data_IF_533728714394
#
_entry.id   IF_533728714394
#
_cell.length_a   1.000
_cell.length_b   1.000
_cell.length_c   1.000
_cell.angle_alpha   90.00
_cell.angle_beta   90.00
_cell.angle_gamma   90.00
#
_symmetry.space_group_name_H-M   'P 1'
#
loop_
_entity.id
_entity.type
_entity.pdbx_description
1 polymer ?
#
# COMPACT_ATOMS: atom_id res chain seq x y z
N UNK A 1 16.37 35.81 -33.40
CA UNK A 1 17.01 34.60 -32.50
C UNK A 1 16.01 35.08 -30.97
N UNK A 2 15.03 35.16 -30.65
CA UNK A 2 14.38 35.32 -28.84
C UNK A 2 15.40 33.94 -28.00
N UNK A 3 15.66 34.43 -26.97
CA UNK A 3 16.17 33.85 -25.63
C UNK A 3 15.22 33.20 -25.25
N UNK A 4 14.75 32.15 -24.52
CA UNK A 4 13.78 31.37 -24.07
C UNK A 4 14.37 31.70 -22.55
N UNK A 5 13.90 32.48 -21.34
CA UNK A 5 14.33 32.13 -20.10
C UNK A 5 14.18 30.73 -19.66
N UNK A 6 14.99 29.86 -19.31
CA UNK A 6 15.43 28.74 -18.61
C UNK A 6 15.04 28.94 -17.26
N UNK A 7 13.48 28.67 -16.91
CA UNK A 7 13.61 28.92 -15.15
C UNK A 7 13.96 27.44 -14.69
N UNK A 8 15.25 27.58 -14.13
CA UNK A 8 15.81 26.17 -13.27
C UNK A 8 14.58 26.71 -11.83
N UNK A 9 14.02 26.58 -11.28
CA UNK A 9 13.83 25.92 -10.07
C UNK A 9 14.27 25.29 -9.28
N UNK A 10 15.17 25.18 -8.96
CA UNK A 10 15.68 23.87 -8.20
C UNK A 10 15.75 24.68 -6.63
N UNK A 11 14.94 24.50 -5.96
CA UNK A 11 14.65 24.40 -4.65
C UNK A 11 15.10 23.00 -4.13
N UNK A 12 16.67 23.57 -3.54
CA UNK A 12 17.73 22.82 -3.03
C UNK A 12 16.64 23.19 -1.45
N UNK A 13 16.17 21.98 -0.76
CA UNK A 13 16.11 22.38 0.83
C UNK A 13 17.25 21.66 1.35
N UNK A 14 18.53 22.50 1.53
CA UNK A 14 19.55 22.29 2.85
C UNK A 14 18.90 23.16 3.47
N UNK A 15 18.29 22.50 4.40
CA UNK A 15 17.58 22.75 5.83
C UNK A 15 18.87 22.73 6.92
N UNK A 16 19.54 24.01 7.04
CA UNK A 16 20.19 24.24 8.11
C UNK A 16 18.96 24.21 9.17
N UNK A 17 19.27 23.19 10.54
CA UNK A 17 18.24 23.26 11.24
C UNK A 17 17.13 24.33 11.91
N UNK A 18 16.65 24.86 11.37
CA UNK A 18 15.57 25.60 12.22
C UNK A 18 15.01 24.96 13.33
N UNK A 19 14.73 24.46 14.11
CA UNK A 19 14.17 24.35 15.03
C UNK A 19 12.61 24.21 15.12
N UNK A 20 11.83 23.87 13.94
CA UNK A 20 10.54 24.27 13.62
C UNK A 20 9.74 23.55 14.84
N UNK A 21 9.63 23.92 15.66
CA UNK A 21 9.05 22.61 16.34
C UNK A 21 7.81 22.82 15.89
N UNK A 22 6.71 21.31 15.65
CA UNK A 22 5.01 21.04 15.07
C UNK A 22 4.96 21.77 16.81
N UNK A 23 3.70 22.54 16.63
CA UNK A 23 2.47 23.29 17.54
C UNK A 23 1.03 22.61 17.18
N UNK A 24 0.28 22.57 18.00
CA UNK A 24 -1.35 21.62 17.77
C UNK A 24 -1.37 20.88 18.67
N UNK A 25 -2.70 20.24 18.09
CA UNK A 25 -3.11 19.05 18.57
C UNK A 25 -3.37 17.90 18.25
N UNK A 26 -2.73 17.09 18.50
CA UNK A 26 -2.64 15.39 17.79
C UNK A 26 -3.80 14.85 17.35
N UNK A 27 -4.27 14.84 16.46
CA UNK A 27 -5.30 13.68 15.68
C UNK A 27 -4.77 12.40 15.34
N UNK A 28 -5.49 11.49 15.96
CA UNK A 28 -5.30 9.98 15.61
C UNK A 28 -6.42 9.11 14.91
N UNK A 29 -5.84 8.76 14.45
CA UNK A 29 -7.07 8.00 13.42
C UNK A 29 -6.29 6.51 13.03
N UNK A 30 -6.77 5.45 12.57
CA UNK A 30 -6.85 4.34 12.08
C UNK A 30 -7.50 4.31 10.54
N UNK A 31 -6.72 3.19 10.29
CA UNK A 31 -6.91 3.21 8.11
C UNK A 31 -8.51 2.11 8.14
N UNK A 32 -9.37 2.51 8.04
CA UNK A 32 -10.97 2.05 7.90
C UNK A 32 -11.30 1.34 7.10
N UNK A 33 -10.61 2.04 5.63
CA UNK A 33 -10.27 1.39 4.39
C UNK A 33 -8.92 1.45 3.45
N UNK A 34 -8.93 0.16 3.01
CA UNK A 34 -7.26 0.23 2.26
C UNK A 34 -7.94 -0.23 0.56
N UNK A 35 -7.94 0.78 -0.12
CA UNK A 35 -8.23 0.46 -1.58
C UNK A 35 -6.57 0.30 -2.39
N UNK A 36 -6.90 -0.91 -3.25
CA UNK A 36 -5.41 -1.18 -4.05
C UNK A 36 -6.87 -1.06 -5.36
N UNK A 37 -5.65 -0.85 -6.66
CA UNK A 37 -6.48 -0.62 -7.54
C UNK A 37 -7.14 -1.90 -8.47
N UNK A 38 -8.18 -2.32 -8.57
CA UNK A 38 -8.44 -3.03 -9.01
C UNK A 38 -9.18 -2.92 -10.64
N UNK A 39 -8.95 -1.15 -10.92
CA UNK A 39 -8.59 -1.29 -12.53
C UNK A 39 -7.86 -0.07 -12.95
N UNK A 40 -7.40 0.04 -13.74
CA UNK A 40 -6.89 1.21 -14.39
C UNK A 40 -7.19 2.44 -14.44
N UNK A 41 -8.52 2.73 -13.86
CA UNK A 41 -8.51 4.40 -13.43
C UNK A 41 -8.66 4.61 -11.85
N UNK A 42 -8.75 3.25 -11.13
CA UNK A 42 -8.39 3.49 -10.15
C UNK A 42 -6.79 3.83 -9.67
N UNK A 43 -6.24 2.88 -10.37
CA UNK A 43 -4.49 3.36 -10.48
C UNK A 43 -4.08 3.89 -10.62
N UNK A 44 -4.93 5.41 -11.33
CA UNK A 44 -4.57 6.89 -12.03
C UNK A 44 -4.84 7.37 -10.90
N UNK A 45 -6.18 7.16 -9.99
CA UNK A 45 -7.23 7.67 -9.22
C UNK A 45 -5.89 7.69 -7.66
N UNK A 46 -5.37 6.78 -7.85
CA UNK A 46 -4.47 6.29 -6.48
C UNK A 46 -2.91 6.57 -6.99
N UNK A 47 -2.49 7.26 -8.03
CA UNK A 47 -1.42 7.18 -8.57
C UNK A 47 -1.09 9.20 -7.96
N UNK A 48 0.11 9.38 -7.37
CA UNK A 48 0.99 10.69 -7.60
C UNK A 48 2.28 10.79 -7.90
N UNK A 49 2.66 12.09 -8.27
CA UNK A 49 3.83 12.37 -9.30
C UNK A 49 5.10 12.43 -7.97
N UNK A 50 5.97 11.22 -7.56
CA UNK A 50 6.61 10.87 -7.23
C UNK A 50 8.02 11.81 -6.82
N UNK A 51 8.69 11.56 -8.38
CA UNK A 51 9.96 12.22 -8.65
C UNK A 51 9.76 14.01 -9.61
N UNK A 52 8.63 14.09 -9.31
CA UNK A 52 8.13 15.75 -10.08
C UNK A 52 8.33 15.45 -11.64
N UNK A 53 7.86 14.99 -12.53
CA UNK A 53 8.26 14.96 -14.14
C UNK A 53 7.04 14.88 -14.69
N UNK A 54 5.65 15.23 -13.69
CA UNK A 54 4.38 15.22 -13.84
C UNK A 54 3.64 14.43 -14.14
N UNK A 55 4.34 12.92 -14.33
CA UNK A 55 3.82 11.88 -14.72
C UNK A 55 3.32 11.41 -13.24
N UNK A 56 2.23 10.41 -13.07
CA UNK A 56 1.53 10.10 -12.14
C UNK A 56 2.04 8.46 -11.91
N UNK A 57 2.31 8.19 -10.69
CA UNK A 57 3.49 6.83 -10.13
C UNK A 57 2.35 6.03 -9.55
N UNK A 58 2.02 4.46 -10.47
CA UNK A 58 1.40 3.26 -9.73
C UNK A 58 1.39 2.14 -10.69
N UNK A 59 2.75 1.87 -11.09
CA UNK A 59 2.48 1.02 -11.59
C UNK A 59 2.58 -0.51 -11.40
N UNK A 60 2.67 -0.49 -9.84
CA UNK A 60 2.11 -1.61 -9.30
C UNK A 60 0.86 -1.67 -9.36
N UNK A 61 0.05 -0.71 -8.72
CA UNK A 61 -1.46 -0.67 -8.64
C UNK A 61 -2.39 -1.04 -10.35
N UNK A 62 -1.61 -0.77 -11.52
CA UNK A 62 -1.74 -1.15 -12.93
C UNK A 62 -1.51 -2.69 -13.01
N UNK A 63 -0.16 -3.19 -12.25
CA UNK A 63 -0.73 -4.69 -12.32
C UNK A 63 -1.31 -5.36 -11.47
N UNK A 64 -1.98 -4.82 -10.43
CA UNK A 64 -2.59 -5.51 -9.53
C UNK A 64 -4.42 -5.32 -10.10
N UNK A 65 -4.80 -4.30 -10.65
CA UNK A 65 -5.68 -3.75 -11.75
C UNK A 65 -5.88 -5.29 -13.06
N UNK A 66 -5.06 -5.19 -13.62
CA UNK A 66 -4.86 -6.75 -14.48
C UNK A 66 -5.09 -7.88 -13.82
N UNK A 67 -4.20 -7.85 -12.34
CA UNK A 67 -4.32 -9.29 -11.99
C UNK A 67 -5.77 -9.32 -11.87
N UNK A 68 -6.38 -8.18 -11.14
CA UNK A 68 -7.67 -8.36 -10.61
C UNK A 68 -9.05 -8.67 -11.77
N UNK A 69 -8.78 -8.40 -12.96
CA UNK A 69 -9.24 -8.92 -14.12
C UNK A 69 -9.32 -10.49 -14.54
N UNK A 70 -8.33 -10.79 -13.78
CA UNK A 70 -7.86 -12.78 -13.75
C UNK A 70 -8.28 -13.66 -12.85
N UNK A 71 -9.17 -12.66 -11.82
CA UNK A 71 -9.58 -13.14 -10.38
C UNK A 71 -8.60 -13.41 -9.57
N UNK A 72 -7.28 -12.82 -9.45
CA UNK A 72 -6.44 -12.94 -8.75
C UNK A 72 -6.18 -11.45 -8.45
N UNK A 73 -7.14 -10.87 -8.12
CA UNK A 73 -7.14 -9.48 -7.21
C UNK A 73 -7.12 -9.54 -5.85
N UNK A 74 -5.80 -8.30 -5.07
CA UNK A 74 -5.72 -8.57 -3.43
C UNK A 74 -6.86 -7.39 -3.18
N UNK A 75 -7.37 -6.44 -3.82
CA UNK A 75 -8.02 -5.72 -2.98
C UNK A 75 -9.20 -5.95 -2.37
N UNK A 76 -9.65 -7.37 -2.35
CA UNK A 76 -10.59 -7.87 -1.60
C UNK A 76 -10.05 -8.28 -0.36
N UNK A 77 -9.21 -9.48 -0.33
CA UNK A 77 -8.36 -9.89 0.77
C UNK A 77 -7.75 -8.66 1.37
N UNK A 78 -7.73 -7.67 1.02
CA UNK A 78 -6.93 -6.57 1.98
C UNK A 78 -8.16 -5.97 2.20
N UNK A 79 -9.23 -5.65 1.72
CA UNK A 79 -10.38 -5.18 2.94
C UNK A 79 -10.81 -6.51 3.64
N UNK A 80 -10.84 -7.50 3.61
CA UNK A 80 -11.56 -8.68 4.36
C UNK A 80 -10.17 -8.97 5.54
N UNK A 81 -9.31 -8.63 5.34
CA UNK A 81 -8.03 -8.48 6.64
C UNK A 81 -7.81 -7.17 7.46
N UNK A 82 -8.26 -6.05 6.76
CA UNK A 82 -8.08 -5.45 7.51
C UNK A 82 -9.58 -5.29 8.47
N UNK A 83 -11.13 -5.43 7.93
CA UNK A 83 -12.24 -5.47 8.52
C UNK A 83 -12.16 -6.52 9.63
N UNK A 84 -11.07 -7.95 9.73
CA UNK A 84 -10.76 -8.49 10.60
C UNK A 84 -9.89 -8.40 11.70
N UNK A 85 -9.10 -7.15 11.54
CA UNK A 85 -7.85 -6.46 12.40
C UNK A 85 -6.81 -7.19 12.07
N UNK A 86 -6.55 -8.08 11.01
CA UNK A 86 -4.98 -8.52 10.53
C UNK A 86 -4.33 -7.30 10.10
N UNK A 87 -4.46 -6.56 9.95
CA UNK A 87 -4.26 -5.13 9.10
C UNK A 87 -4.68 -4.14 10.11
N UNK A 88 -3.33 -2.81 10.85
CA UNK A 88 -3.95 -1.97 11.77
C UNK A 88 -3.00 -0.67 11.16
N UNK A 89 -2.85 -0.13 10.88
CA UNK A 89 -2.32 1.32 10.24
C UNK A 89 -3.03 2.09 11.12
N UNK A 90 -2.27 2.84 12.03
CA UNK A 90 -2.67 4.28 12.29
C UNK A 90 -1.64 4.99 11.55
N UNK A 91 -2.51 6.39 11.72
CA UNK A 91 -2.01 7.85 11.67
C UNK A 91 -2.18 9.25 12.79
N UNK A 92 -0.74 9.50 13.29
CA UNK A 92 -1.10 10.76 14.11
C UNK A 92 -0.59 12.17 13.01
N UNK A 93 -1.99 12.92 13.48
CA UNK A 93 -1.18 14.07 12.70
C UNK A 93 -1.41 15.54 13.62
N UNK A 94 -0.46 15.53 13.70
CA UNK A 94 -0.04 17.15 14.28
C UNK A 94 -0.47 18.54 14.05
N UNK A 95 -1.57 19.38 14.09
CA UNK A 95 -2.06 20.22 13.39
C UNK A 95 -2.46 21.65 14.15
N UNK A 96 -2.33 22.69 14.26
CA UNK A 96 -3.35 23.98 15.16
C UNK A 96 -4.42 24.12 14.21
N UNK A 97 -4.45 23.57 13.19
CA UNK A 97 -5.78 23.35 12.81
C UNK A 97 -6.13 22.42 11.43
N UNK A 98 -7.45 21.96 11.13
CA UNK A 98 -7.60 21.14 10.02
C UNK A 98 -8.35 21.57 8.69
N UNK A 99 -8.31 22.69 8.72
CA UNK A 99 -8.63 23.42 7.21
C UNK A 99 -7.72 24.30 6.62
N UNK A 100 -6.86 25.38 7.19
CA UNK A 100 -5.63 26.20 7.07
C UNK A 100 -4.37 25.84 8.11
N UNK A 101 -3.76 25.44 7.67
CA UNK A 101 -2.25 25.31 8.89
C UNK A 101 -1.00 26.04 8.05
N UNK A 102 -0.26 26.60 8.33
CA UNK A 102 1.30 26.63 7.95
C UNK A 102 2.38 25.84 7.95
N UNK A 103 1.72 25.12 8.64
CA UNK A 103 2.71 23.59 9.17
C UNK A 103 1.44 22.68 9.88
N UNK A 104 1.64 21.94 9.37
CA UNK A 104 1.30 20.11 10.12
C UNK A 104 2.44 19.17 10.06
N UNK A 105 2.05 18.19 10.86
CA UNK A 105 3.26 16.95 11.05
C UNK A 105 2.01 15.88 11.01
N UNK A 106 2.53 14.69 10.29
CA UNK A 106 1.93 13.59 10.03
C UNK A 106 3.10 12.24 10.35
N UNK A 107 2.82 11.60 10.79
CA UNK A 107 3.48 10.19 11.23
C UNK A 107 2.36 9.06 10.96
N UNK A 108 3.30 7.84 10.49
CA UNK A 108 2.33 6.42 10.82
C UNK A 108 2.89 5.68 11.23
N UNK A 109 2.14 4.42 11.58
CA UNK A 109 2.39 3.30 12.63
C UNK A 109 1.65 1.89 12.12
N UNK A 110 2.25 1.18 12.54
CA UNK A 110 1.65 -0.45 12.71
C UNK A 110 1.27 -0.64 13.71
N UNK A 111 -0.01 -1.04 14.21
CA UNK A 111 -0.50 -1.37 15.65
C UNK A 111 -1.03 -2.84 15.77
N UNK A 112 -1.69 -2.77 16.81
CA UNK A 112 -2.22 -4.08 17.24
C UNK A 112 -3.33 -4.06 18.25
N UNK A 113 -4.23 -5.13 19.20
CA UNK A 113 -4.98 -5.40 19.66
C UNK A 113 -6.58 -4.05 20.00
N UNK A 114 -6.81 -4.21 18.84
CA UNK A 114 -7.56 -3.24 19.01
C UNK A 114 -9.00 -3.63 20.02
N UNK A 115 -9.35 -2.50 20.61
CA UNK A 115 -10.93 -2.42 21.58
C UNK A 115 -11.94 -1.50 21.25
N UNK A 116 -12.91 -1.67 20.35
CA UNK A 116 -13.39 -3.66 20.58
C UNK A 116 -12.74 -3.84 19.70
N UNK A 117 -12.79 -5.30 19.97
CA UNK A 117 -12.12 -6.42 18.90
C UNK A 117 -12.75 -6.46 17.47
N UNK A 118 -11.97 -6.48 16.25
CA UNK A 118 -12.43 -6.26 15.47
C UNK A 118 -13.99 -6.98 14.44
N UNK A 119 -14.67 -8.16 15.07
CA UNK A 119 -15.65 -9.12 15.07
C UNK A 119 -16.35 -9.42 16.03
N UNK A 120 -17.75 -9.38 16.12
CA UNK A 120 -18.36 -10.20 17.01
C UNK A 120 -18.36 -11.75 17.08
N UNK A 121 -18.87 -11.87 15.65
CA UNK A 121 -18.10 -13.28 15.18
C UNK A 121 -17.47 -13.82 13.89
N UNK A 122 -16.03 -13.83 14.57
CA UNK A 122 -14.97 -14.32 13.80
C UNK A 122 -15.06 -14.95 12.09
N UNK A 123 -15.87 -15.73 12.45
CA UNK A 123 -16.42 -16.85 11.19
C UNK A 123 -17.48 -15.97 10.07
N UNK A 124 -18.13 -14.83 10.56
CA UNK A 124 -18.67 -13.70 9.89
C UNK A 124 -18.49 -12.53 9.47
N UNK A 125 -18.29 -12.25 8.14
CA UNK A 125 -17.11 -10.86 7.73
C UNK A 125 -18.28 -9.88 8.37
N UNK A 126 -19.66 -9.94 7.91
CA UNK A 126 -20.47 -9.05 7.99
C UNK A 126 -20.46 -8.23 9.62
N UNK A 127 -20.07 -9.01 10.59
CA UNK A 127 -19.85 -8.81 12.00
C UNK A 127 -18.63 -8.07 12.20
N UNK A 128 -17.87 -7.97 11.19
CA UNK A 128 -16.29 -7.23 11.44
C UNK A 128 -16.56 -5.73 11.60
N UNK A 129 -15.27 -5.32 11.42
CA UNK A 129 -14.97 -3.73 11.57
C UNK A 129 -15.60 -3.06 12.57
N UNK A 130 -15.53 -3.56 13.58
CA UNK A 130 -16.39 -2.60 14.92
C UNK A 130 -15.32 -1.55 15.66
N UNK A 131 -13.88 -2.07 15.16
CA UNK A 131 -12.74 -0.61 15.53
C UNK A 131 -12.71 0.37 14.83
N UNK A 132 -13.75 0.34 13.61
CA UNK A 132 -13.59 1.30 12.58
C UNK A 132 -14.79 2.39 12.56
N UNK A 133 -15.28 2.72 14.07
CA UNK A 133 -16.75 3.35 14.64
C UNK A 133 -16.70 4.51 15.42
N UNK A 134 -15.43 4.87 14.96
CA UNK A 134 -14.26 6.45 15.38
C UNK A 134 -13.70 6.15 17.16
N UNK A 135 -13.77 5.69 18.23
CA UNK A 135 -13.43 5.73 19.35
C UNK A 135 -12.75 4.20 20.10
N UNK A 136 -12.39 3.26 18.75
CA UNK A 136 -11.54 2.30 19.19
C UNK A 136 -9.88 2.61 19.58
N UNK A 137 -9.77 1.73 20.61
CA UNK A 137 -8.49 2.33 21.41
C UNK A 137 -7.49 0.90 20.50
N UNK A 138 -5.94 1.25 20.10
CA UNK A 138 -4.95 0.48 19.52
C UNK A 138 -3.70 0.46 20.50
N UNK A 139 -2.68 -0.53 20.49
CA UNK A 139 -1.46 -0.67 20.68
C UNK A 139 -0.63 -0.22 19.51
N UNK A 140 0.56 0.12 19.52
CA UNK A 140 1.59 0.71 18.26
C UNK A 140 3.07 0.11 18.54
N UNK A 141 3.26 -0.64 17.28
CA UNK A 141 4.17 -0.78 17.31
C UNK A 141 5.44 -0.54 17.08
N UNK A 142 6.11 -0.17 17.72
CA UNK A 142 7.32 0.77 18.34
C UNK A 142 8.74 0.96 16.94
N UNK A 143 8.67 -0.54 16.62
CA UNK A 143 9.67 -0.96 15.36
C UNK A 143 8.64 -0.65 13.65
N UNK A 144 7.55 0.24 13.36
CA UNK A 144 7.11 0.54 12.70
C UNK A 144 6.81 1.91 12.23
N UNK A 145 6.82 3.26 13.17
CA UNK A 145 7.14 4.59 12.92
C UNK A 145 7.76 5.06 11.64
N UNK A 146 6.85 5.26 10.98
CA UNK A 146 7.07 6.28 9.25
C UNK A 146 8.26 7.69 9.95
N UNK A 147 8.72 7.84 8.92
CA UNK A 147 9.47 9.24 8.94
C UNK A 147 8.53 10.07 9.23
N UNK A 148 8.61 11.48 9.68
CA UNK A 148 7.92 12.32 10.34
C UNK A 148 7.33 13.34 8.70
N UNK A 149 6.46 13.03 8.22
CA UNK A 149 6.04 14.13 7.18
C UNK A 149 5.69 15.83 7.30
N UNK A 150 6.15 16.64 7.49
CA UNK A 150 5.84 17.88 7.28
C UNK A 150 4.98 18.23 6.01
N UNK A 151 4.18 19.45 6.03
CA UNK A 151 3.70 20.48 5.27
C UNK A 151 2.68 21.22 5.87
N UNK A 152 2.16 21.90 4.62
CA UNK A 152 1.12 22.85 5.05
C UNK A 152 -0.56 22.07 4.96
N UNK A 153 -1.39 22.53 5.57
CA UNK A 153 -2.92 22.27 5.63
C UNK A 153 -3.26 23.32 4.73
N UNK A 154 -4.26 23.30 3.92
CA UNK A 154 -4.43 24.54 2.65
C UNK A 154 -5.96 24.05 1.94
N UNK A 155 -7.07 24.37 2.17
CA UNK A 155 -8.57 24.29 2.04
C UNK A 155 -8.81 22.36 2.40
N UNK A 156 -8.14 22.17 3.65
CA UNK A 156 -8.46 20.97 3.91
C UNK A 156 -7.98 19.81 3.12
N UNK A 157 -6.54 20.21 2.54
CA UNK A 157 -5.75 19.35 1.53
C UNK A 157 -4.31 19.29 2.45
N UNK A 158 -3.68 18.06 2.98
CA UNK A 158 -2.10 17.88 3.08
C UNK A 158 -1.41 17.15 2.21
N UNK A 159 -0.57 18.00 2.09
CA UNK A 159 0.64 17.10 0.86
C UNK A 159 1.83 17.14 1.29
N UNK A 160 2.58 15.76 1.78
CA UNK A 160 3.96 15.98 2.16
C UNK A 160 4.85 14.66 1.81
N UNK A 161 6.25 14.58 1.60
CA UNK A 161 6.68 13.83 1.47
C UNK A 161 7.11 13.35 2.42
N UNK A 162 7.33 11.85 2.61
CA UNK A 162 7.78 10.56 4.15
C UNK A 162 8.74 10.38 3.58
N UNK A 163 9.98 9.96 4.22
CA UNK A 163 11.29 9.37 4.09
C UNK A 163 10.71 7.90 3.82
N UNK A 164 10.62 7.31 4.84
CA UNK A 164 10.42 5.83 4.45
C UNK A 164 9.15 5.77 5.24
N UNK A 165 7.76 5.03 4.57
CA UNK A 165 6.26 4.81 4.98
C UNK A 165 6.34 3.14 4.96
N UNK A 166 6.48 2.42 6.24
CA UNK A 166 5.76 0.91 6.37
C UNK A 166 4.24 0.67 6.10
N UNK A 167 4.09 0.07 5.20
CA UNK A 167 2.60 -0.17 5.23
C UNK A 167 2.55 -1.95 5.00
N UNK A 168 1.45 -2.27 5.45
CA UNK A 168 0.89 -3.82 5.21
C UNK A 168 0.14 -3.87 4.38
N UNK A 169 0.14 -5.56 3.85
CA UNK A 169 -0.97 -5.69 2.75
C UNK A 169 -0.94 -6.82 2.99
N UNK A 170 -2.43 -6.95 2.94
CA UNK A 170 -2.95 -8.45 2.86
C UNK A 170 -2.76 -8.79 1.56
N UNK A 171 -2.33 -10.02 1.42
CA UNK A 171 -2.51 -11.26 0.28
C UNK A 171 -3.22 -12.25 -0.06
N UNK A 172 -3.46 -12.59 1.56
CA UNK A 172 -4.20 -13.93 1.65
C UNK A 172 -4.88 -13.81 3.02
N UNK A 173 -5.92 -14.53 3.62
CA UNK A 173 -6.63 -14.66 5.06
C UNK A 173 -5.29 -14.83 5.43
N UNK A 174 -5.17 -14.32 6.47
CA UNK A 174 -3.93 -14.13 7.85
C UNK A 174 -2.67 -14.33 7.64
N UNK A 175 -2.29 -14.00 5.88
CA UNK A 175 -0.83 -13.82 5.38
C UNK A 175 -0.73 -12.33 5.47
N UNK A 176 0.13 -11.20 5.89
CA UNK A 176 0.59 -9.82 5.64
C UNK A 176 2.08 -10.15 5.09
N UNK A 177 2.27 -8.99 4.50
CA UNK A 177 3.83 -8.73 3.84
C UNK A 177 3.84 -7.01 4.12
N UNK A 178 4.92 -6.43 5.10
CA UNK A 178 5.36 -5.44 5.14
C UNK A 178 6.39 -4.93 4.30
N UNK A 179 5.62 -3.56 3.66
CA UNK A 179 6.57 -3.32 2.96
C UNK A 179 7.45 -1.56 3.43
N UNK A 180 8.18 -1.57 3.11
CA UNK A 180 9.17 0.47 3.18
C UNK A 180 8.94 1.00 2.33
N UNK A 181 8.06 1.62 2.10
CA UNK A 181 7.82 2.37 0.30
C UNK A 181 8.57 3.75 0.87
N UNK A 182 9.82 3.75 -0.08
CA UNK A 182 10.78 4.84 -0.34
C UNK A 182 10.32 5.84 -1.07
N UNK A 183 10.45 6.95 -0.42
CA UNK A 183 10.21 8.55 -1.01
C UNK A 183 8.67 8.45 -1.00
N UNK A 184 8.23 7.96 -0.11
CA UNK A 184 6.68 8.06 -0.23
C UNK A 184 6.19 9.35 0.04
N UNK A 185 4.69 9.92 -0.47
CA UNK A 185 4.43 10.47 -0.49
C UNK A 185 3.01 10.27 -0.04
N UNK A 186 2.49 11.53 0.75
CA UNK A 186 1.01 11.31 1.22
C UNK A 186 0.09 12.73 0.72
N UNK A 187 -1.15 12.35 0.37
CA UNK A 187 -2.30 13.31 0.20
C UNK A 187 -3.14 13.17 0.66
N UNK A 188 -3.48 13.77 1.77
CA UNK A 188 -4.55 13.86 2.84
C UNK A 188 -5.88 15.09 2.39
N UNK A 189 -7.33 14.36 2.11
CA UNK A 189 -8.50 15.74 1.81
C UNK A 189 -9.03 15.10 2.77
N UNK A 190 -10.37 15.93 2.69
CA UNK A 190 -11.69 15.99 3.43
C UNK A 190 -11.48 15.99 5.04
N UNK A 191 -9.95 16.20 5.71
CA UNK A 191 -9.72 16.60 6.95
C UNK A 191 -10.66 16.96 8.04
N UNK A 192 -11.15 16.08 9.16
CA UNK A 192 -11.56 16.23 10.22
C UNK A 192 -11.70 15.41 11.36
N UNK A 193 -11.88 15.69 12.62
CA UNK A 193 -11.43 15.36 13.71
C UNK A 193 -11.89 13.67 13.86
N UNK A 194 -12.81 13.46 12.77
CA UNK A 194 -13.44 12.08 12.82
C UNK A 194 -13.43 11.37 12.18
N UNK A 195 -12.75 11.98 10.66
CA UNK A 195 -12.35 11.33 8.75
C UNK A 195 -11.42 11.50 8.22
N UNK A 196 -10.94 11.02 7.57
CA UNK A 196 -9.36 11.61 6.10
C UNK A 196 -9.76 11.29 5.11
N UNK A 197 -9.81 11.22 4.13
CA UNK A 197 -9.73 10.49 3.07
C UNK A 197 -8.32 10.73 2.04
N UNK A 198 -7.48 9.70 1.94
CA UNK A 198 -6.10 9.89 1.26
C UNK A 198 -5.87 8.96 0.26
N UNK A 199 -4.21 9.71 -0.48
CA UNK A 199 -3.56 8.79 -1.37
C UNK A 199 -1.97 8.34 -0.85
N UNK A 200 -1.64 7.12 -0.04
CA UNK A 200 -0.35 6.87 -0.53
C UNK A 200 0.27 6.54 -0.96
N UNK A 201 1.47 7.02 -1.45
CA UNK A 201 2.10 6.32 -2.30
C UNK A 201 3.61 6.38 -2.34
N UNK A 202 4.59 5.53 -3.12
CA UNK A 202 6.27 5.93 -2.63
C UNK A 202 6.44 4.49 -3.87
N UNK A 203 7.89 3.97 -3.47
CA UNK A 203 8.93 3.10 -4.27
C UNK A 203 9.32 2.09 -3.31
N UNK A 204 8.79 0.89 -4.58
CA UNK A 204 9.15 -0.46 -3.60
C UNK A 204 10.89 -0.58 -4.27
N UNK A 205 12.10 -1.26 -3.44
CA UNK A 205 13.29 -1.44 -3.39
C UNK A 205 13.11 -2.72 -4.28
N UNK A 206 13.98 -3.20 -4.92
CA UNK A 206 14.31 -4.29 -6.07
C UNK A 206 14.82 -5.18 -4.48
N UNK A 207 15.37 -5.01 -3.91
CA UNK A 207 15.47 -6.20 -2.89
C UNK A 207 14.13 -6.34 -2.44
N UNK A 208 13.27 -5.79 -1.80
CA UNK A 208 12.20 -6.10 -0.95
C UNK A 208 11.21 -6.62 -2.39
N UNK A 209 11.20 -6.09 -3.15
CA UNK A 209 10.49 -6.97 -4.98
C UNK A 209 10.92 -8.74 -4.75
N UNK A 210 12.43 -8.86 -4.79
CA UNK A 210 12.87 -10.04 -4.85
C UNK A 210 12.62 -10.86 -3.44
N UNK A 211 12.96 -10.12 -2.46
CA UNK A 211 13.17 -10.77 -1.23
C UNK A 211 11.72 -11.03 -0.35
N UNK A 212 10.55 -10.44 -0.75
CA UNK A 212 9.47 -10.26 0.05
C UNK A 212 8.10 -10.54 -1.17
N UNK A 213 8.23 -9.37 -2.22
CA UNK A 213 7.02 -9.23 -3.39
C UNK A 213 6.94 -11.10 -3.94
N UNK A 214 8.09 -11.16 -4.47
CA UNK A 214 7.75 -12.32 -5.07
C UNK A 214 7.68 -13.50 -4.59
N UNK A 215 8.62 -14.38 -3.96
CA UNK A 215 8.08 -15.29 -2.79
C UNK A 215 6.74 -15.27 -2.55
N UNK A 216 6.04 -13.94 -2.18
CA UNK A 216 4.36 -14.13 -1.55
C UNK A 216 4.08 -14.41 -2.65
N UNK A 217 3.83 -13.56 -3.72
CA UNK A 217 2.97 -14.26 -5.13
C UNK A 217 3.42 -15.62 -5.24
N UNK A 218 4.59 -16.31 -5.44
CA UNK A 218 4.70 -17.61 -5.57
C UNK A 218 3.96 -18.45 -4.42
N UNK A 219 3.94 -18.14 -3.32
CA UNK A 219 3.46 -18.77 -2.61
C UNK A 219 1.88 -18.96 -2.38
N UNK A 220 1.00 -17.45 -3.10
CA UNK A 220 0.05 -17.59 -3.23
C UNK A 220 0.01 -18.08 -4.48
N UNK A 221 0.26 -18.51 -5.76
CA UNK A 221 0.00 -19.16 -6.73
C UNK A 221 -0.33 -20.48 -6.50
N UNK A 222 1.03 -21.11 -5.99
CA UNK A 222 1.01 -22.56 -5.25
C UNK A 222 -0.13 -22.91 -4.91
N UNK A 223 -0.44 -22.13 -3.70
CA UNK A 223 -1.97 -22.43 -3.17
C UNK A 223 -3.14 -22.60 -4.16
N UNK A 224 -3.23 -21.22 -5.04
CA UNK A 224 -4.20 -22.03 -5.99
C UNK A 224 -4.13 -22.83 -6.47
N UNK A 225 -2.80 -23.24 -7.27
CA UNK A 225 -3.28 -24.14 -8.53
C UNK A 225 -2.78 -26.21 -6.91
N UNK A 226 -2.45 -25.47 -6.20
CA UNK A 226 -2.62 -26.96 -5.48
C UNK A 226 -3.89 -27.03 -4.84
N UNK A 227 -4.72 -25.94 -4.51
CA UNK A 227 -5.86 -26.15 -4.56
C UNK A 227 -7.16 -26.71 -5.34
N UNK A 228 -7.17 -25.80 -6.50
CA UNK A 228 -7.94 -26.28 -7.95
C UNK A 228 -7.61 -27.38 -9.02
N UNK A 229 -6.64 -27.83 -8.31
CA UNK A 229 -6.21 -29.10 -9.53
C UNK A 229 -5.57 -30.25 -8.52
N UNK A 230 -6.83 -30.84 -8.37
CA UNK A 230 -6.37 -31.60 -7.22
C UNK A 230 -5.76 -33.30 -7.95
N UNK A 231 -5.76 -33.28 -8.88
CA UNK A 231 -4.94 -34.42 -9.87
C UNK A 231 -3.71 -34.03 -10.86
N UNK A 232 -2.44 -34.16 -10.10
CA UNK A 232 -1.08 -33.73 -11.05
C UNK A 232 -1.21 -35.46 -12.07
N UNK A 233 -1.01 -34.43 -13.42
CA UNK A 233 -0.98 -35.77 -14.36
C UNK A 233 -2.57 -36.18 -15.05
N UNK A 234 -3.12 -35.95 -14.59
CA UNK A 234 -4.91 -36.08 -15.32
C UNK A 234 -4.93 -35.96 -16.59
N UNK A 235 -6.01 -35.72 -17.39
CA UNK A 235 -6.78 -35.11 -18.29
C UNK A 235 -7.47 -33.95 -18.18
N UNK A 236 -7.46 -32.36 -18.18
CA UNK A 236 -6.55 -31.98 -19.06
C UNK A 236 -5.04 -31.92 -18.49
N UNK A 237 -4.31 -32.21 -18.71
CA UNK A 237 -2.77 -31.62 -17.91
C UNK A 237 -2.76 -31.01 -16.40
N UNK A 238 -2.12 -31.43 -15.33
CA UNK A 238 -2.16 -30.63 -14.04
C UNK A 238 -3.47 -31.16 -13.83
N UNK A 239 -4.28 -31.54 -14.45
CA UNK A 239 -6.15 -31.69 -13.78
C UNK A 239 -6.86 -30.71 -13.62
N UNK A 240 -6.54 -29.84 -13.73
CA UNK A 240 -7.02 -28.10 -13.30
C UNK A 240 -8.40 -28.33 -14.48
N UNK A 241 -9.08 -27.36 -13.80
CA UNK A 241 -10.69 -27.29 -14.84
C UNK A 241 -9.77 -26.43 -16.15
N UNK A 242 -10.28 -26.47 -17.69
CA UNK A 242 -10.11 -25.88 -18.26
C UNK A 242 -10.67 -24.32 -18.01
N UNK A 243 -9.47 -23.24 -18.78
CA UNK A 243 -10.19 -22.15 -17.99
C UNK A 243 -10.04 -21.34 -16.60
N UNK A 244 -10.12 -22.45 -15.66
CA UNK A 244 -10.07 -21.87 -14.56
C UNK A 244 -8.53 -20.56 -13.91
N UNK A 245 -8.52 -20.19 -13.14
CA UNK A 245 -7.42 -19.66 -12.42
C UNK A 245 -6.22 -20.15 -12.67
N UNK A 246 -6.47 -21.70 -12.27
CA UNK A 246 -5.34 -22.36 -11.97
C UNK A 246 -4.42 -22.26 -13.37
N UNK A 247 -5.18 -22.89 -13.81
CA UNK A 247 -4.87 -23.75 -15.41
C UNK A 247 -4.59 -22.62 -16.15
N UNK A 248 -4.86 -20.97 -16.09
CA UNK A 248 -4.16 -19.98 -16.59
C UNK A 248 -2.93 -19.64 -15.48
N UNK A 249 -2.74 -19.49 -14.62
CA UNK A 249 -1.48 -19.88 -13.19
C UNK A 249 -0.01 -20.42 -14.51
N UNK A 250 -0.78 -21.83 -14.32
CA UNK A 250 0.24 -23.26 -14.95
C UNK A 250 0.66 -22.79 -16.07
N UNK A 251 -0.15 -22.13 -17.01
CA UNK A 251 -0.21 -22.34 -18.68
C UNK A 251 0.82 -20.80 -18.71
N UNK A 252 0.82 -19.85 -18.00
CA UNK A 252 1.83 -18.53 -17.44
C UNK A 252 2.84 -18.93 -16.70
N UNK A 253 3.05 -19.89 -16.10
CA UNK A 253 4.12 -19.53 -15.14
C UNK A 253 4.83 -21.19 -14.66
N UNK A 254 4.27 -22.32 -15.44
CA UNK A 254 4.72 -23.43 -15.30
C UNK A 254 5.77 -24.01 -16.56
N UNK A 255 6.83 -23.43 -16.68
CA UNK A 255 7.56 -23.46 -17.71
C UNK A 255 8.40 -25.01 -18.30
N UNK A 256 8.51 -25.73 -17.06
CA UNK A 256 9.12 -27.09 -17.32
C UNK A 256 7.87 -28.13 -17.67
N UNK A 257 6.25 -27.48 -17.53
CA UNK A 257 5.32 -28.44 -17.55
C UNK A 257 5.34 -29.75 -16.58
N UNK A 258 6.06 -29.51 -15.19
CA UNK A 258 6.12 -30.62 -14.37
C UNK A 258 4.59 -30.47 -13.40
N UNK A 259 3.76 -29.53 -13.56
CA UNK A 259 2.54 -29.34 -12.79
C UNK A 259 2.37 -28.37 -11.50
N UNK A 260 3.60 -27.76 -11.81
CA UNK A 260 4.19 -26.90 -10.61
C UNK A 260 4.44 -25.79 -10.49
N UNK A 261 4.30 -24.64 -9.79
CA UNK A 261 4.85 -23.16 -10.06
C UNK A 261 5.89 -23.45 -9.21
N UNK A 262 7.39 -23.25 -9.65
CA UNK A 262 8.33 -23.26 -8.49
C UNK A 262 8.81 -21.64 -8.30
N UNK A 263 9.70 -21.06 -7.70
CA UNK A 263 9.82 -19.82 -7.46
C UNK A 263 10.90 -19.21 -8.52
N UNK A 264 12.02 -20.13 -8.96
CA UNK A 264 12.51 -19.86 -9.70
C UNK A 264 12.01 -19.24 -11.06
N UNK A 265 10.53 -20.22 -11.98
CA UNK A 265 9.64 -19.83 -12.70
C UNK A 265 8.95 -18.71 -12.65
N UNK A 266 8.52 -18.16 -11.80
CA UNK A 266 8.25 -16.94 -11.48
C UNK A 266 8.77 -15.62 -11.29
N UNK A 267 9.83 -16.06 -10.97
CA UNK A 267 10.84 -14.60 -10.45
C UNK A 267 11.56 -14.74 -12.10
N UNK A 268 11.85 -15.55 -12.99
CA UNK A 268 12.20 -15.11 -14.27
C UNK A 268 11.52 -14.96 -15.45
N UNK A 269 10.43 -14.98 -15.37
CA UNK A 269 8.97 -15.28 -16.10
C UNK A 269 9.48 -13.80 -16.60
N UNK A 270 9.34 -13.79 -17.82
CA UNK A 270 9.40 -12.38 -18.54
C UNK A 270 8.30 -10.99 -18.48
N UNK A 271 6.97 -12.01 -18.26
CA UNK A 271 6.08 -11.32 -17.94
C UNK A 271 5.89 -10.55 -16.37
N UNK A 272 6.60 -11.40 -15.38
CA UNK A 272 7.14 -10.85 -13.77
C UNK A 272 8.15 -9.91 -14.05
N UNK A 273 8.70 -9.79 -14.62
CA UNK A 273 9.89 -9.27 -14.95
C UNK A 273 9.85 -7.54 -15.45
N UNK A 274 8.90 -8.00 -16.68
CA UNK A 274 8.23 -6.55 -17.37
C UNK A 274 7.55 -6.01 -16.88
N UNK A 275 6.72 -6.67 -15.50
CA UNK A 275 5.41 -6.12 -14.85
C UNK A 275 5.96 -4.94 -13.81
N UNK A 276 7.03 -5.96 -12.56
CA UNK A 276 7.80 -5.64 -11.95
C UNK A 276 8.78 -4.49 -11.98
N UNK A 277 9.25 -4.35 -13.44
CA UNK A 277 10.69 -3.77 -13.34
C UNK A 277 10.31 -1.90 -13.01
N UNK A 278 11.40 -1.72 -12.30
CA UNK A 278 11.45 -0.44 -12.00
C UNK A 278 11.02 0.83 -12.59
N UNK A 279 10.52 1.63 -12.20
CA UNK A 279 9.19 2.92 -13.06
C UNK A 279 9.78 4.49 -12.60
N UNK A 280 10.07 4.03 -11.16
CA UNK A 280 10.36 5.15 -10.23
C UNK A 280 11.91 5.80 -10.61
N UNK A 281 12.55 6.58 -10.42
CA UNK A 281 13.81 6.90 -9.95
C UNK A 281 13.82 7.89 -8.99
N UNK A 282 14.16 7.53 -7.52
CA UNK A 282 14.42 8.59 -6.47
C UNK A 282 16.15 8.64 -6.09
N UNK A 283 16.92 9.92 -6.52
CA UNK A 283 17.70 9.63 -6.23
C UNK A 283 18.53 8.85 -7.41
N UNK A 284 19.63 8.04 -6.36
CA UNK A 284 20.37 7.09 -7.38
C UNK A 284 19.69 5.55 -7.94
N UNK A 285 18.45 5.42 -7.00
CA UNK A 285 17.88 4.28 -6.71
C UNK A 285 16.81 4.48 -8.02
N UNK A 286 16.22 2.89 -8.34
CA UNK A 286 15.46 2.56 -9.26
C UNK A 286 14.30 1.59 -8.74
N UNK A 287 13.34 2.29 -8.63
CA UNK A 287 12.21 1.89 -7.34
C UNK A 287 10.59 1.56 -8.52
N UNK A 288 9.99 0.24 -8.12
CA UNK A 288 8.97 0.13 -8.70
C UNK A 288 7.59 0.94 -7.66
N UNK A 289 6.95 2.04 -8.43
CA UNK A 289 5.96 2.98 -8.13
C UNK A 289 4.61 1.77 -7.46
N UNK A 290 4.16 2.47 -6.33
CA UNK A 290 2.65 1.49 -5.91
C UNK A 290 1.92 2.73 -5.09
N UNK A 291 0.93 2.86 -4.98
CA UNK A 291 -0.14 3.74 -4.67
C UNK A 291 -1.38 3.72 -4.41
N UNK A 292 -2.14 3.43 -2.88
CA UNK A 292 -3.14 3.46 -2.63
C UNK A 292 -4.18 4.26 -1.91
N UNK A 293 -5.36 3.88 -2.48
CA UNK A 293 -6.44 5.20 -1.40
C UNK A 293 -6.39 4.34 0.40
N UNK A 294 -6.37 5.57 1.14
CA UNK A 294 -7.07 5.13 2.18
C UNK A 294 -8.04 5.80 2.67
N UNK A 295 -8.77 5.69 3.74
CA UNK A 295 -10.01 6.13 4.77
C UNK A 295 -9.31 5.99 5.88
N UNK A 296 -9.52 7.25 6.85
CA UNK A 296 -9.12 7.08 7.85
C UNK A 296 -10.44 7.76 8.75
N UNK A 297 -10.78 6.79 10.08
CA UNK A 297 -11.61 7.14 10.81
C UNK A 297 -10.57 7.78 12.09
N UNK A 298 -11.64 8.26 13.12
CA UNK A 298 -11.06 8.53 14.97
C UNK A 298 -10.71 7.39 15.48
N UNK A 299 -9.33 7.28 15.86
CA UNK A 299 -8.83 6.26 17.08
C UNK A 299 -8.23 6.58 18.33
N UNK A 300 -7.71 5.76 18.85
CA UNK A 300 -7.00 6.49 20.47
C UNK A 300 -5.80 5.69 20.06
N UNK A 301 -4.39 6.25 20.43
CA UNK A 301 -3.40 5.36 20.56
C UNK A 301 -2.38 5.98 21.53
N UNK A 302 -1.42 5.45 22.13
CA UNK A 302 0.00 6.25 22.33
C UNK A 302 1.30 6.42 21.17
N UNK A 303 1.34 7.39 20.52
CA UNK A 303 2.58 7.15 20.00
C UNK A 303 3.86 6.97 20.84
N UNK A 304 5.11 6.48 20.45
CA UNK A 304 6.55 6.13 20.87
C UNK A 304 6.99 7.98 20.79
N UNK A 305 7.98 7.86 21.73
CA UNK A 305 8.38 9.23 22.22
C UNK A 305 9.57 9.70 21.33
#
# INVERSE_FOLDING_TARGET
MKPYPVLAAALLFAGCGDNTRLEGEHYQYVVSELRIAENNAMAREFSLDLNGDKTVDNQLGMIFATLDSFGLGVGSTAREALLRGGLVMLADLQAPALEDTDLAGLSFYLGSDPDPAPCLDPARLETCGQQFLGQAQFSVDDASTSDLATGRIHNGVFNAGVGVLPIEIAIDPGTTIRLDLQGARVRLSQISEDHISGVIAGGITTADLNGIVIPQAHAQMHRIVSTECPKPGGSPPCGCIESDRADTLIGWFDANYDCRIELHEVSRNSLVESLLAPDLAIGRDRLLSFGVAVELTSASFTPPE
#
